data_IF_476733704468
#
_entry.id   IF_476733704468
#
_cell.length_a   1.000
_cell.length_b   1.000
_cell.length_c   1.000
_cell.angle_alpha   90.00
_cell.angle_beta   90.00
_cell.angle_gamma   90.00
#
_symmetry.space_group_name_H-M   'P 1'
#
loop_
_entity.id
_entity.type
_entity.pdbx_description
1 polymer ?
#
# COMPACT_ATOMS: atom_id res chain seq x y z
N UNK A 1 17.82 15.68 43.76
CA UNK A 1 16.76 14.94 44.37
C UNK A 1 16.47 13.69 43.18
N UNK A 2 16.80 11.97 44.05
CA UNK A 2 16.82 11.43 43.09
C UNK A 2 15.84 10.48 43.61
N UNK A 3 15.29 9.68 43.14
CA UNK A 3 14.50 8.25 43.55
C UNK A 3 12.93 8.77 43.74
N UNK A 4 11.90 8.58 43.24
CA UNK A 4 10.41 7.95 43.73
C UNK A 4 9.65 7.72 42.15
N UNK A 5 10.23 6.08 41.42
CA UNK A 5 9.74 5.26 41.49
C UNK A 5 9.76 4.07 42.16
N UNK A 6 9.18 3.38 42.88
CA UNK A 6 9.14 2.61 43.62
C UNK A 6 9.09 1.48 42.84
N UNK A 7 10.08 0.84 42.31
CA UNK A 7 10.79 -0.20 41.55
C UNK A 7 11.60 -0.68 42.41
N UNK A 8 11.27 -2.41 42.73
CA UNK A 8 12.37 -2.87 43.55
C UNK A 8 13.73 -2.89 42.55
N UNK A 9 14.68 -2.94 43.60
CA UNK A 9 16.07 -2.67 43.29
C UNK A 9 16.43 -4.04 42.05
N UNK A 10 17.03 -3.38 40.87
CA UNK A 10 17.41 -4.44 40.29
C UNK A 10 18.71 -5.33 40.81
N UNK A 11 18.19 -6.75 41.40
CA UNK A 11 18.66 -7.78 41.82
C UNK A 11 19.54 -8.44 40.24
N UNK A 12 20.41 -8.64 40.54
CA UNK A 12 21.84 -9.33 39.63
C UNK A 12 21.23 -10.66 39.78
N UNK A 13 20.86 -11.27 38.39
CA UNK A 13 20.46 -12.42 38.33
C UNK A 13 21.54 -13.45 38.71
N UNK A 14 21.17 -14.81 39.46
CA UNK A 14 22.68 -15.45 39.75
C UNK A 14 23.02 -16.11 38.77
N UNK A 15 24.94 -16.42 38.96
CA UNK A 15 25.67 -16.85 38.07
C UNK A 15 24.77 -18.08 37.13
N UNK A 16 23.71 -19.08 37.94
CA UNK A 16 23.67 -20.25 37.25
C UNK A 16 21.99 -20.27 36.42
N UNK A 17 21.58 -18.94 36.05
CA UNK A 17 20.49 -18.63 35.60
C UNK A 17 21.12 -17.81 33.88
N UNK A 18 21.94 -17.25 34.30
CA UNK A 18 22.67 -16.73 33.19
C UNK A 18 22.92 -18.00 32.23
N UNK A 19 23.94 -18.89 32.75
CA UNK A 19 24.47 -19.55 32.11
C UNK A 19 23.22 -21.02 31.30
N UNK A 20 22.04 -20.78 32.50
CA UNK A 20 20.97 -21.96 31.57
C UNK A 20 20.48 -20.99 30.65
N UNK A 21 20.82 -20.16 30.51
CA UNK A 21 19.72 -18.80 30.03
C UNK A 21 20.77 -19.10 28.33
N UNK A 22 22.11 -19.00 28.87
CA UNK A 22 23.27 -18.89 27.26
C UNK A 22 23.29 -20.96 26.50
N UNK A 23 22.92 -21.52 27.66
CA UNK A 23 22.64 -22.92 27.14
C UNK A 23 21.60 -22.90 26.59
N UNK A 24 20.38 -22.53 26.79
CA UNK A 24 19.29 -22.85 26.28
C UNK A 24 19.15 -21.98 24.66
N UNK A 25 19.60 -20.60 24.64
CA UNK A 25 20.20 -20.06 23.31
C UNK A 25 21.03 -20.65 22.52
N UNK A 26 22.00 -21.20 22.54
CA UNK A 26 22.63 -22.20 21.48
C UNK A 26 21.97 -23.14 21.26
N UNK A 27 21.58 -23.92 21.96
CA UNK A 27 20.46 -25.43 21.87
C UNK A 27 19.49 -25.27 20.49
N UNK A 28 18.46 -23.76 20.61
CA UNK A 28 18.07 -22.71 19.40
C UNK A 28 18.54 -22.94 18.35
N UNK A 29 19.89 -22.44 18.40
CA UNK A 29 20.60 -22.19 17.04
C UNK A 29 21.21 -22.68 16.02
N UNK A 30 21.03 -24.66 16.66
CA UNK A 30 22.13 -25.28 16.10
C UNK A 30 21.45 -26.09 15.06
N UNK A 31 20.00 -26.84 15.01
CA UNK A 31 19.40 -27.61 13.92
C UNK A 31 18.83 -27.39 12.93
N UNK A 32 19.70 -27.64 11.63
CA UNK A 32 19.08 -27.53 10.69
C UNK A 32 17.72 -28.41 10.60
N UNK A 33 16.48 -27.83 10.18
CA UNK A 33 15.36 -28.35 9.76
C UNK A 33 15.57 -29.28 8.55
N UNK A 34 15.64 -30.61 8.71
CA UNK A 34 15.28 -31.49 7.73
C UNK A 34 14.01 -31.88 7.19
N UNK A 35 13.48 -31.01 6.27
CA UNK A 35 12.43 -31.23 5.76
C UNK A 35 12.63 -32.40 5.21
N UNK A 36 11.87 -33.88 5.95
CA UNK A 36 11.20 -34.82 4.78
C UNK A 36 10.27 -34.17 3.49
N UNK A 37 10.26 -34.09 2.71
CA UNK A 37 9.43 -34.50 1.29
C UNK A 37 9.14 -36.23 1.31
N UNK A 38 7.66 -36.09 1.29
CA UNK A 38 7.06 -37.43 1.02
C UNK A 38 6.93 -37.43 -0.59
N UNK A 39 8.04 -38.37 -1.31
CA UNK A 39 7.90 -38.99 -2.37
C UNK A 39 6.41 -39.65 -2.85
N UNK A 40 5.45 -39.33 -3.74
CA UNK A 40 4.24 -39.91 -3.80
C UNK A 40 4.71 -40.15 -5.12
N UNK A 41 5.43 -41.75 -5.58
CA UNK A 41 5.47 -42.52 -6.67
C UNK A 41 3.98 -42.95 -7.27
N UNK A 42 3.94 -42.03 -8.77
CA UNK A 42 3.38 -42.36 -9.39
C UNK A 42 3.79 -43.34 -10.65
N UNK A 43 3.47 -44.78 -10.77
CA UNK A 43 3.58 -45.54 -12.07
C UNK A 43 3.17 -45.10 -13.26
N UNK A 44 4.19 -45.70 -14.30
CA UNK A 44 3.71 -45.64 -15.70
C UNK A 44 2.41 -45.63 -16.58
N UNK A 45 2.13 -45.13 -17.79
CA UNK A 45 1.65 -45.67 -18.85
C UNK A 45 3.18 -44.87 -19.94
N UNK A 46 3.44 -45.71 -20.55
CA UNK A 46 4.45 -45.56 -21.64
C UNK A 46 3.54 -45.50 -23.16
N UNK A 47 3.13 -44.58 -23.99
CA UNK A 47 3.21 -44.94 -25.47
C UNK A 47 3.85 -43.82 -26.25
N UNK A 48 5.08 -44.79 -26.84
CA UNK A 48 5.83 -43.94 -27.93
C UNK A 48 5.00 -43.90 -29.15
N UNK A 49 5.34 -42.57 -29.74
CA UNK A 49 5.12 -42.19 -31.50
C UNK A 49 6.60 -41.79 -31.66
N UNK A 50 7.68 -41.79 -32.13
CA UNK A 50 8.41 -41.54 -32.97
C UNK A 50 7.88 -39.95 -34.15
N UNK A 51 8.92 -39.33 -34.06
CA UNK A 51 9.42 -38.20 -34.77
C UNK A 51 10.55 -37.26 -34.43
N UNK A 52 11.86 -37.62 -34.86
CA UNK A 52 12.62 -36.82 -34.75
C UNK A 52 13.43 -35.41 -35.38
N UNK A 53 13.75 -34.61 -34.57
CA UNK A 53 14.33 -33.01 -35.16
C UNK A 53 15.64 -32.66 -34.46
N UNK A 54 16.40 -32.87 -35.05
CA UNK A 54 17.62 -32.50 -34.96
C UNK A 54 18.07 -30.86 -34.79
N UNK A 55 18.19 -30.73 -33.53
CA UNK A 55 18.93 -29.68 -32.86
C UNK A 55 20.17 -28.79 -32.67
N UNK A 56 20.90 -28.70 -33.99
CA UNK A 56 22.13 -28.34 -33.85
C UNK A 56 22.34 -27.27 -32.84
N UNK A 57 23.36 -27.90 -32.14
CA UNK A 57 23.77 -26.81 -30.87
C UNK A 57 25.08 -25.58 -31.17
N UNK A 58 24.32 -24.71 -31.14
CA UNK A 58 25.23 -23.01 -31.75
C UNK A 58 25.76 -23.17 -29.95
N UNK A 59 27.20 -23.26 -30.68
CA UNK A 59 27.59 -22.75 -29.10
C UNK A 59 27.80 -21.16 -29.08
N UNK A 60 26.67 -20.84 -28.40
CA UNK A 60 27.13 -19.02 -28.45
C UNK A 60 27.79 -19.09 -27.08
N UNK A 61 28.93 -18.46 -27.51
CA UNK A 61 30.05 -18.21 -25.98
C UNK A 61 29.17 -17.22 -25.27
N UNK A 62 29.31 -17.09 -23.92
CA UNK A 62 28.69 -15.97 -22.85
C UNK A 62 29.92 -15.53 -23.04
N UNK A 63 29.84 -14.06 -23.14
CA UNK A 63 31.45 -13.59 -22.56
C UNK A 63 30.97 -13.31 -20.96
N UNK A 64 31.57 -13.99 -19.90
CA UNK A 64 31.98 -14.44 -18.89
C UNK A 64 32.47 -12.41 -18.93
N UNK A 65 31.06 -11.80 -18.17
CA UNK A 65 32.22 -10.56 -17.83
C UNK A 65 31.16 -10.40 -16.34
N UNK A 66 31.37 -11.19 -15.27
CA UNK A 66 30.44 -10.77 -13.70
C UNK A 66 31.93 -10.16 -13.26
N UNK A 67 31.55 -8.83 -13.57
CA UNK A 67 32.35 -7.96 -12.54
C UNK A 67 31.53 -7.77 -11.30
N UNK A 68 32.42 -7.27 -10.26
CA UNK A 68 31.25 -7.41 -8.90
C UNK A 68 29.82 -7.23 -8.77
N UNK A 69 29.14 -8.17 -9.03
CA UNK A 69 27.65 -7.76 -8.35
C UNK A 69 27.80 -7.60 -6.84
N UNK A 70 27.94 -6.15 -6.50
CA UNK A 70 27.75 -5.02 -5.26
C UNK A 70 25.94 -5.17 -5.81
N UNK A 71 25.39 -6.50 -5.05
CA UNK A 71 24.37 -6.51 -4.71
C UNK A 71 24.05 -5.43 -3.82
N UNK A 72 23.46 -4.24 -3.98
CA UNK A 72 23.06 -3.06 -2.71
C UNK A 72 21.43 -4.32 -2.63
N UNK A 73 21.45 -4.49 -1.30
CA UNK A 73 20.04 -5.02 -0.81
C UNK A 73 18.83 -4.60 -1.01
N UNK A 74 19.01 -3.25 -0.93
CA UNK A 74 18.36 -1.84 -0.75
C UNK A 74 17.73 -1.66 -2.36
N UNK A 75 18.16 -2.45 -3.49
CA UNK A 75 17.72 -2.32 -5.07
C UNK A 75 18.02 -3.58 -5.78
N UNK A 76 16.66 -3.78 -5.95
CA UNK A 76 16.62 -5.37 -7.23
C UNK A 76 15.49 -4.55 -8.56
N UNK A 77 16.15 -4.94 -9.57
CA UNK A 77 15.87 -4.91 -10.69
C UNK A 77 14.86 -6.24 -11.21
N UNK A 78 13.39 -5.94 -11.17
CA UNK A 78 12.64 -6.83 -11.75
C UNK A 78 12.54 -6.80 -13.08
N UNK A 79 13.10 -7.21 -13.96
CA UNK A 79 13.11 -6.83 -15.44
C UNK A 79 12.08 -7.11 -16.15
N UNK A 80 11.22 -8.26 -15.79
CA UNK A 80 9.57 -8.31 -16.37
C UNK A 80 8.57 -7.02 -16.10
N UNK A 81 8.72 -6.72 -14.64
CA UNK A 81 8.07 -5.87 -14.45
C UNK A 81 8.62 -4.76 -14.96
N UNK A 82 9.54 -4.35 -14.96
CA UNK A 82 10.32 -3.00 -15.85
C UNK A 82 10.38 -2.92 -17.12
N UNK A 83 10.24 -4.07 -17.72
CA UNK A 83 9.73 -4.01 -19.27
C UNK A 83 7.98 -3.67 -19.38
N UNK A 84 7.60 -4.58 -18.93
CA UNK A 84 6.18 -4.09 -19.06
C UNK A 84 5.74 -2.33 -19.17
N UNK A 85 6.23 -1.85 -17.66
CA UNK A 85 6.11 -0.75 -17.11
C UNK A 85 6.70 -0.15 -18.23
N UNK A 86 7.89 0.02 -18.94
CA UNK A 86 8.53 1.04 -19.86
C UNK A 86 7.61 1.17 -20.87
N UNK A 87 7.01 -0.52 -21.36
CA UNK A 87 6.51 -0.51 -22.75
C UNK A 87 4.94 0.21 -22.60
N UNK A 88 4.63 0.53 -21.16
CA UNK A 88 3.42 1.20 -21.29
C UNK A 88 3.39 2.62 -21.05
N UNK A 89 4.34 3.17 -20.59
CA UNK A 89 5.03 4.43 -20.53
C UNK A 89 5.75 4.77 -21.71
N UNK A 90 5.95 4.19 -22.72
CA UNK A 90 6.22 4.86 -23.95
C UNK A 90 4.80 4.78 -24.93
N UNK A 91 4.28 3.65 -24.62
CA UNK A 91 3.04 3.96 -25.54
C UNK A 91 1.99 4.80 -25.31
N UNK A 92 2.15 5.39 -24.37
CA UNK A 92 1.45 6.67 -23.47
C UNK A 92 2.32 7.89 -23.88
N UNK A 93 3.51 7.96 -24.05
CA UNK A 93 4.05 9.13 -24.50
C UNK A 93 3.81 9.04 -26.64
N UNK A 94 3.86 7.86 -26.94
CA UNK A 94 3.49 8.21 -28.58
C UNK A 94 2.22 8.51 -28.36
N UNK A 95 1.16 8.05 -27.79
CA UNK A 95 -0.25 8.22 -27.96
C UNK A 95 -0.42 9.85 -27.78
N UNK A 96 0.11 10.31 -26.52
CA UNK A 96 0.22 12.30 -26.61
C UNK A 96 0.84 12.67 -27.28
N UNK A 97 1.65 12.17 -28.68
CA UNK A 97 2.67 13.12 -29.53
C UNK A 97 3.58 13.83 -28.91
N UNK A 98 4.60 12.59 -28.01
CA UNK A 98 5.43 13.51 -27.00
C UNK A 98 6.46 12.52 -27.49
N UNK A 99 6.61 11.53 -28.94
CA UNK A 99 7.61 10.78 -28.93
C UNK A 99 9.07 11.39 -29.65
N UNK A 100 9.06 12.66 -30.14
CA UNK A 100 10.03 13.59 -30.40
C UNK A 100 10.89 13.63 -29.37
N UNK A 101 10.47 13.97 -28.10
CA UNK A 101 10.93 14.82 -26.95
C UNK A 101 11.36 13.79 -26.40
N UNK A 102 11.21 12.58 -26.05
CA UNK A 102 12.14 11.46 -25.57
C UNK A 102 13.32 10.61 -26.65
N UNK A 103 14.21 10.13 -25.87
CA UNK A 103 15.07 8.98 -27.01
C UNK A 103 14.09 7.86 -26.86
N UNK A 104 14.89 7.00 -27.87
CA UNK A 104 13.93 5.86 -28.62
C UNK A 104 14.08 4.67 -27.40
N UNK A 105 12.60 4.28 -27.14
CA UNK A 105 12.52 3.28 -26.02
C UNK A 105 13.64 2.41 -26.13
N UNK A 106 14.42 1.92 -27.42
CA UNK A 106 15.51 0.36 -27.09
C UNK A 106 16.37 1.25 -26.16
N UNK A 107 16.93 3.16 -26.66
CA UNK A 107 18.13 3.26 -25.89
C UNK A 107 17.53 3.24 -24.43
N UNK A 108 16.60 3.05 -23.75
CA UNK A 108 16.06 3.24 -22.19
C UNK A 108 16.18 2.39 -21.55
N UNK A 109 17.18 2.45 -20.56
CA UNK A 109 17.98 1.11 -19.86
C UNK A 109 17.37 1.65 -18.21
N UNK A 110 16.68 0.66 -17.92
CA UNK A 110 16.09 0.32 -16.55
C UNK A 110 17.42 -0.17 -15.45
N UNK A 111 16.82 0.63 -14.26
CA UNK A 111 18.10 0.60 -13.29
C UNK A 111 17.37 -0.16 -12.16
N UNK A 112 16.46 0.49 -11.75
CA UNK A 112 15.72 -0.34 -10.59
C UNK A 112 14.17 -0.21 -10.58
N UNK A 113 13.61 -1.71 -9.77
CA UNK A 113 12.03 -1.38 -9.35
C UNK A 113 11.63 -1.07 -8.19
N UNK A 114 10.54 -0.23 -8.29
CA UNK A 114 9.91 0.06 -6.55
C UNK A 114 8.64 -0.93 -7.13
N UNK A 115 8.20 -1.38 -6.24
CA UNK A 115 6.63 -1.93 -6.20
C UNK A 115 5.70 -1.89 -5.00
N UNK A 116 4.78 -0.99 -5.16
CA UNK A 116 3.40 -1.48 -3.78
C UNK A 116 2.16 -2.26 -4.50
N UNK A 117 0.96 -2.64 -3.72
CA UNK A 117 0.53 -3.61 -4.60
C UNK A 117 -0.71 -3.29 -5.73
N UNK A 118 -0.01 -1.61 -5.64
CA UNK A 118 -1.24 -1.04 -7.00
C UNK A 118 -0.02 -0.21 -8.20
N UNK A 119 0.87 0.12 -7.77
CA UNK A 119 1.61 0.82 -8.10
C UNK A 119 3.51 0.33 -8.33
N UNK A 120 3.97 0.18 -9.84
CA UNK A 120 5.17 0.27 -9.87
C UNK A 120 5.78 1.16 -10.52
N UNK A 121 7.27 1.46 -10.12
CA UNK A 121 8.33 2.64 -10.78
C UNK A 121 9.25 1.79 -11.04
N UNK A 122 9.76 2.86 -12.19
CA UNK A 122 10.81 1.80 -12.82
C UNK A 122 11.95 3.80 -12.90
N UNK A 123 12.95 3.52 -12.16
CA UNK A 123 13.85 4.42 -12.42
C UNK A 123 14.94 3.97 -13.98
N UNK A 124 14.76 5.13 -14.83
CA UNK A 124 15.00 4.41 -16.09
C UNK A 124 16.10 5.84 -16.70
N UNK A 125 17.47 5.54 -17.22
CA UNK A 125 18.21 6.08 -17.34
C UNK A 125 18.30 6.13 -19.16
N UNK A 126 18.73 7.53 -19.60
CA UNK A 126 19.07 7.27 -21.25
C UNK A 126 20.20 8.54 -21.46
N UNK A 127 21.09 8.49 -22.24
CA UNK A 127 22.32 9.30 -21.95
C UNK A 127 22.43 10.07 -20.35
N UNK A 128 23.00 9.46 -19.92
CA UNK A 128 23.02 9.91 -17.76
C UNK A 128 22.23 10.44 -17.65
N UNK A 129 20.88 11.08 -18.51
CA UNK A 129 19.80 11.37 -17.81
C UNK A 129 18.41 10.72 -17.09
N UNK A 130 18.46 10.72 -16.06
CA UNK A 130 17.70 9.88 -15.09
C UNK A 130 16.05 10.18 -15.65
N UNK A 131 14.99 9.33 -15.34
CA UNK A 131 13.80 9.51 -15.49
C UNK A 131 12.83 8.47 -14.77
N UNK A 132 11.67 8.41 -14.83
CA UNK A 132 10.69 7.45 -14.22
C UNK A 132 9.44 7.54 -14.99
N UNK A 133 9.12 5.73 -14.74
CA UNK A 133 8.00 5.57 -15.21
C UNK A 133 7.10 5.18 -13.89
N UNK A 134 6.26 5.41 -14.33
CA UNK A 134 5.05 5.09 -12.81
C UNK A 134 3.78 4.61 -13.62
N UNK A 135 3.55 3.08 -13.21
CA UNK A 135 2.45 2.18 -14.02
C UNK A 135 1.42 1.97 -12.55
N UNK A 136 0.34 2.22 -13.12
CA UNK A 136 -0.91 1.40 -11.50
C UNK A 136 -1.51 0.45 -12.76
N UNK A 137 -2.82 0.16 -11.92
CA UNK A 137 -3.44 -1.09 -12.69
C UNK A 137 -3.66 -0.10 -13.97
N UNK A 138 -4.63 0.73 -14.15
CA UNK A 138 -4.50 1.52 -15.45
C UNK A 138 -4.50 2.60 -15.95
N UNK A 139 -3.74 3.18 -15.25
CA UNK A 139 -2.36 4.53 -15.85
C UNK A 139 -1.13 4.18 -15.75
N UNK A 140 -0.46 4.52 -16.55
CA UNK A 140 1.04 5.02 -16.99
C UNK A 140 1.49 6.43 -17.29
N UNK A 141 2.27 6.98 -16.80
CA UNK A 141 3.00 8.14 -16.19
C UNK A 141 4.65 8.29 -16.40
N UNK A 142 4.96 9.24 -16.84
CA UNK A 142 6.28 9.22 -17.25
C UNK A 142 6.92 10.57 -17.03
N UNK A 143 7.82 10.62 -16.30
CA UNK A 143 8.63 12.12 -15.94
C UNK A 143 9.35 12.79 -17.46
N UNK A 144 9.53 13.98 -17.44
CA UNK A 144 10.21 14.50 -18.64
C UNK A 144 11.94 14.35 -18.32
N UNK A 145 12.51 13.55 -18.77
CA UNK A 145 13.91 13.21 -19.20
C UNK A 145 14.47 14.57 -19.27
N UNK A 146 14.02 15.34 -20.42
CA UNK A 146 14.67 16.86 -20.34
C UNK A 146 14.37 17.81 -19.53
N UNK A 147 13.71 17.91 -18.91
CA UNK A 147 13.13 19.39 -17.18
C UNK A 147 14.04 19.12 -16.28
N UNK A 148 14.42 20.20 -16.14
CA UNK A 148 15.81 20.80 -15.09
C UNK A 148 14.83 20.53 -13.50
N UNK A 149 15.87 19.98 -13.03
CA UNK A 149 15.69 19.24 -11.46
C UNK A 149 15.44 20.56 -10.94
N UNK A 150 14.54 20.72 -10.22
CA UNK A 150 13.98 22.05 -8.92
C UNK A 150 14.51 21.13 -7.74
N UNK A 151 16.07 21.95 -7.58
CA UNK A 151 16.90 21.70 -6.55
C UNK A 151 16.14 21.97 -5.26
N UNK A 152 16.31 21.46 -4.15
CA UNK A 152 15.85 22.11 -2.61
C UNK A 152 17.07 23.43 -2.57
N UNK A 153 16.46 24.54 -1.98
CA UNK A 153 17.47 25.20 -0.99
C UNK A 153 18.55 24.58 0.17
N UNK A 154 19.73 24.60 -0.27
CA UNK A 154 20.52 24.40 0.76
C UNK A 154 21.32 22.71 0.39
N UNK A 155 20.82 21.76 -0.30
CA UNK A 155 20.66 20.38 -0.69
C UNK A 155 20.95 20.06 -1.70
N UNK A 156 21.48 19.16 -2.72
CA UNK A 156 21.02 18.63 -3.74
C UNK A 156 20.45 17.57 -4.75
N UNK A 157 19.26 17.81 -3.72
CA UNK A 157 17.99 17.03 -4.03
C UNK A 157 17.33 17.63 -4.57
N UNK A 158 16.72 16.61 -5.32
CA UNK A 158 15.07 17.70 -6.55
C UNK A 158 14.31 16.59 -6.42
N UNK A 159 12.59 16.31 -6.24
CA UNK A 159 12.21 15.30 -7.00
C UNK A 159 11.72 15.24 -8.57
N UNK A 160 11.97 14.32 -9.38
CA UNK A 160 11.55 14.35 -10.74
C UNK A 160 10.48 13.80 -10.96
N UNK A 161 8.82 12.78 -10.18
CA UNK A 161 7.85 12.58 -10.43
C UNK A 161 7.40 12.68 -8.91
N UNK A 162 6.51 13.10 -8.74
CA UNK A 162 5.25 13.45 -8.08
C UNK A 162 3.82 12.82 -8.83
N UNK A 163 2.90 11.86 -7.99
CA UNK A 163 1.99 11.19 -8.17
C UNK A 163 1.13 11.34 -7.92
N UNK A 164 -0.44 11.41 -8.21
CA UNK A 164 -1.79 11.24 -7.11
C UNK A 164 -1.67 9.70 -6.88
N UNK A 165 -0.84 8.54 -6.97
CA UNK A 165 -0.60 7.36 -6.53
C UNK A 165 0.24 7.03 -5.21
N UNK A 166 0.79 8.75 -4.98
CA UNK A 166 2.04 8.82 -3.85
C UNK A 166 3.13 8.48 -3.96
N UNK A 167 3.31 8.22 -5.34
CA UNK A 167 4.80 8.36 -5.72
C UNK A 167 5.83 9.28 -5.72
N UNK A 168 6.93 9.74 -5.11
CA UNK A 168 7.75 10.85 -4.68
C UNK A 168 9.21 10.27 -5.08
N UNK A 169 9.71 10.68 -6.70
CA UNK A 169 11.16 9.53 -6.55
C UNK A 169 11.67 11.06 -7.74
N UNK A 170 13.06 10.82 -7.66
CA UNK A 170 13.84 12.07 -7.74
C UNK A 170 15.44 11.40 -7.40
N UNK A 171 16.34 12.60 -7.71
CA UNK A 171 17.82 12.81 -7.31
C UNK A 171 18.14 13.37 -5.92
N UNK A 172 19.07 12.48 -5.12
CA UNK A 172 19.37 12.67 -3.70
C UNK A 172 20.61 13.06 -4.17
N UNK A 173 21.08 13.89 -2.95
CA UNK A 173 22.37 14.78 -3.11
C UNK A 173 23.65 13.30 -2.59
N UNK A 174 24.00 13.11 -3.47
CA UNK A 174 25.67 12.81 -3.46
C UNK A 174 25.98 12.29 -2.05
N UNK A 175 26.30 13.33 -1.08
CA UNK A 175 26.14 13.18 0.10
C UNK A 175 26.06 12.38 1.23
N UNK A 176 24.53 11.98 1.04
CA UNK A 176 23.77 11.78 1.81
C UNK A 176 23.87 10.01 1.81
N UNK A 177 23.90 9.50 3.02
CA UNK A 177 23.80 7.92 2.76
C UNK A 177 22.41 7.19 3.01
N UNK A 178 21.20 8.09 2.70
CA UNK A 178 20.21 8.01 2.82
C UNK A 178 19.35 9.26 2.88
N UNK A 179 18.23 9.36 1.96
CA UNK A 179 17.43 10.33 2.25
C UNK A 179 16.12 9.90 3.22
N UNK A 180 16.21 10.92 4.16
CA UNK A 180 14.82 10.97 4.90
C UNK A 180 14.17 11.75 4.20
N UNK A 181 12.53 11.55 4.23
CA UNK A 181 11.53 12.34 3.37
C UNK A 181 10.78 11.83 4.97
N UNK A 182 10.23 13.22 5.30
CA UNK A 182 9.23 13.41 5.88
C UNK A 182 7.91 14.16 5.31
N UNK A 183 6.90 13.71 5.46
CA UNK A 183 5.49 14.29 4.74
C UNK A 183 4.76 14.60 5.59
N UNK A 184 4.06 15.48 6.12
CA UNK A 184 3.20 16.25 6.73
C UNK A 184 1.59 16.48 5.75
N UNK A 185 0.83 15.99 6.17
CA UNK A 185 -0.70 16.85 5.96
C UNK A 185 -1.38 17.09 7.04
N UNK A 186 -2.36 17.58 7.07
CA UNK A 186 -3.57 17.76 8.20
C UNK A 186 -3.87 16.39 9.23
N UNK A 187 -3.91 15.59 8.69
CA UNK A 187 -4.18 14.32 9.82
C UNK A 187 -2.50 13.40 10.24
N UNK A 188 -1.71 13.63 9.74
CA UNK A 188 -0.56 12.88 9.64
C UNK A 188 0.62 13.30 9.43
N UNK A 189 1.63 13.28 10.27
CA UNK A 189 2.88 13.44 9.97
C UNK A 189 3.70 11.83 10.23
N UNK A 190 4.67 11.78 8.38
CA UNK A 190 5.11 10.27 8.82
C UNK A 190 6.59 10.47 8.40
N UNK A 191 7.66 9.87 8.53
CA UNK A 191 9.14 10.16 8.23
C UNK A 191 9.55 8.57 8.17
N UNK A 192 10.25 8.57 6.89
CA UNK A 192 10.79 7.28 6.10
C UNK A 192 12.39 7.14 5.74
N UNK A 193 13.23 6.50 6.16
CA UNK A 193 14.47 6.65 5.93
C UNK A 193 14.33 5.63 4.24
N UNK A 194 14.73 6.36 3.00
CA UNK A 194 14.58 5.88 1.61
C UNK A 194 16.28 5.89 1.06
N UNK A 195 16.47 4.39 0.73
CA UNK A 195 17.26 4.19 0.29
C UNK A 195 17.86 4.97 -1.11
N UNK A 196 19.27 5.22 -1.29
CA UNK A 196 19.85 5.48 -2.64
C UNK A 196 20.52 4.55 -3.22
N UNK A 197 20.36 4.97 -4.79
CA UNK A 197 20.73 4.29 -5.94
C UNK A 197 21.91 4.98 -6.24
N UNK A 198 22.88 4.77 -6.06
CA UNK A 198 23.90 5.51 -5.53
C UNK A 198 24.29 5.26 -7.55
N UNK A 199 24.81 5.23 -8.55
CA UNK A 199 24.35 5.05 -10.15
C UNK A 199 23.36 6.30 -10.18
N UNK A 200 23.29 7.47 -10.30
CA UNK A 200 22.90 8.75 -10.26
C UNK A 200 22.09 9.49 -9.55
N UNK A 201 22.47 8.65 -7.86
CA UNK A 201 22.19 9.15 -6.76
C UNK A 201 20.22 9.02 -6.73
N UNK A 202 19.52 8.16 -7.34
CA UNK A 202 18.59 7.91 -7.62
C UNK A 202 17.00 7.60 -6.35
N UNK A 203 16.31 8.10 -6.02
CA UNK A 203 15.44 7.43 -4.99
C UNK A 203 13.69 7.69 -5.90
N UNK A 204 13.27 6.30 -4.63
CA UNK A 204 11.78 6.36 -5.06
C UNK A 204 10.96 5.96 -3.84
N UNK A 205 9.90 6.73 -3.44
CA UNK A 205 9.32 6.73 -2.43
C UNK A 205 8.22 6.55 -2.50
N UNK A 206 7.40 4.87 -2.44
CA UNK A 206 5.86 5.33 -3.05
C UNK A 206 5.28 5.48 -0.85
N UNK A 207 4.45 6.87 -1.07
CA UNK A 207 4.01 7.24 0.31
C UNK A 207 2.10 6.77 0.60
N UNK A 208 1.72 6.30 1.56
CA UNK A 208 0.35 6.43 1.72
C UNK A 208 -0.21 7.96 1.49
N UNK A 209 0.68 8.67 0.64
CA UNK A 209 -0.44 10.55 1.74
C UNK A 209 -0.06 10.81 -0.21
N UNK A 210 -1.29 11.59 -0.33
CA UNK A 210 -1.46 12.22 -1.66
C UNK A 210 -0.69 13.39 -1.56
N UNK A 211 0.86 13.80 -2.53
CA UNK A 211 1.42 14.68 -2.82
C UNK A 211 0.72 16.48 -2.69
N UNK A 212 -0.62 15.93 -3.67
CA UNK A 212 -1.47 17.29 -4.06
C UNK A 212 -1.89 18.21 -2.10
N UNK A 213 -1.34 17.17 -1.00
CA UNK A 213 -1.96 17.46 -0.06
C UNK A 213 -1.03 17.75 1.03
N UNK A 214 -0.18 17.36 0.68
CA UNK A 214 1.10 16.98 1.65
C UNK A 214 2.62 17.70 1.62
N UNK A 215 2.67 18.36 2.29
CA UNK A 215 4.35 19.29 2.49
C UNK A 215 5.12 18.07 2.75
N UNK A 216 6.25 18.36 1.56
CA UNK A 216 7.50 17.20 2.12
C UNK A 216 8.84 17.80 2.45
N UNK A 217 9.59 17.60 2.79
CA UNK A 217 10.89 18.19 3.72
C UNK A 217 11.87 16.64 3.37
N UNK A 218 12.92 16.96 3.19
CA UNK A 218 14.07 15.83 2.74
C UNK A 218 15.24 16.09 3.68
N UNK A 219 16.09 15.26 3.98
CA UNK A 219 17.40 15.04 4.91
C UNK A 219 18.13 14.35 4.72
N UNK A 220 19.33 14.23 5.33
CA UNK A 220 20.21 12.97 5.56
C UNK A 220 19.48 11.95 7.04
N UNK A 221 19.70 11.07 6.94
CA UNK A 221 19.07 10.67 7.85
C UNK A 221 20.21 10.42 9.31
N UNK A 222 19.57 11.01 9.88
CA UNK A 222 19.93 10.66 11.31
C UNK A 222 20.27 9.37 11.97
N UNK A 223 19.54 8.36 11.01
CA UNK A 223 19.47 6.46 11.72
C UNK A 223 17.90 6.55 12.65
N UNK A 224 17.69 5.55 12.34
CA UNK A 224 16.66 5.31 13.24
C UNK A 224 16.58 5.48 14.65
N UNK A 225 17.61 4.69 14.89
CA UNK A 225 17.86 4.72 16.54
C UNK A 225 18.15 6.26 17.43
N UNK A 226 18.76 7.32 16.71
CA UNK A 226 18.98 8.69 16.65
C UNK A 226 17.95 9.73 16.49
N UNK A 227 16.77 9.20 15.91
CA UNK A 227 15.62 10.18 15.58
C UNK A 227 14.97 11.02 16.37
N UNK A 228 14.81 12.18 17.23
CA UNK A 228 13.79 12.66 17.91
C UNK A 228 11.94 11.95 17.04
N UNK A 229 11.19 11.94 18.21
CA UNK A 229 10.27 11.56 17.14
C UNK A 229 9.45 12.95 16.77
N UNK A 230 9.58 14.24 17.19
CA UNK A 230 9.56 15.63 16.16
C UNK A 230 10.81 16.01 15.63
N UNK A 231 11.86 14.89 15.38
CA UNK A 231 12.49 15.07 14.06
C UNK A 231 11.84 14.99 12.61
N UNK A 232 12.29 16.23 12.32
CA UNK A 232 11.69 16.59 11.03
C UNK A 232 12.61 16.83 9.97
N UNK A 233 12.98 16.22 8.63
CA UNK A 233 13.80 16.68 7.26
C UNK A 233 14.33 18.33 7.47
N UNK A 234 15.29 18.53 7.55
CA UNK A 234 15.54 20.12 7.35
C UNK A 234 15.05 20.87 6.14
N UNK A 235 15.00 20.21 5.16
CA UNK A 235 14.83 20.87 3.69
C UNK A 235 13.80 20.93 2.96
N UNK A 236 13.06 21.82 2.95
CA UNK A 236 11.60 21.77 1.73
C UNK A 236 11.83 21.07 0.59
N UNK A 237 11.42 20.10 0.55
CA UNK A 237 11.50 19.42 -1.26
C UNK A 237 10.14 19.95 -2.14
N UNK A 238 10.78 21.10 -3.23
CA UNK A 238 10.21 21.40 -4.25
C UNK A 238 9.68 20.14 -5.06
N UNK A 239 8.46 20.96 -5.33
CA UNK A 239 7.33 19.87 -6.18
C UNK A 239 8.38 19.57 -7.61
N UNK A 240 7.90 18.22 -7.94
CA UNK A 240 8.37 17.59 -9.39
C UNK A 240 7.46 18.55 -10.35
N UNK A 241 8.79 18.80 -11.44
CA UNK A 241 8.14 19.14 -12.84
C UNK A 241 6.67 18.17 -12.97
N UNK A 242 6.00 18.67 -14.08
CA UNK A 242 4.65 17.99 -14.75
C UNK A 242 5.29 16.76 -15.21
N UNK A 243 4.56 15.36 -15.36
CA UNK A 243 4.86 14.76 -16.02
C UNK A 243 4.89 15.16 -17.45
N UNK A 244 6.01 14.52 -18.39
CA UNK A 244 5.97 14.79 -19.59
C UNK A 244 4.25 13.79 -20.35
N UNK A 245 4.25 12.97 -19.73
CA UNK A 245 2.83 12.18 -19.92
C UNK A 245 2.48 11.41 -18.88
N UNK A 246 0.82 11.66 -18.94
CA UNK A 246 0.07 10.86 -18.16
C UNK A 246 -1.31 9.92 -18.41
N UNK A 247 -1.54 9.24 -18.60
CA UNK A 247 -2.60 8.66 -19.26
C UNK A 247 -3.26 7.37 -19.05
N UNK A 248 -4.42 7.36 -18.66
CA UNK A 248 -5.47 5.94 -18.97
C UNK A 248 -5.23 5.16 -19.88
N UNK A 249 -4.26 3.87 -19.65
CA UNK A 249 -3.77 3.10 -21.37
C UNK A 249 -4.72 1.92 -20.76
N UNK A 250 -5.36 1.34 -19.61
CA UNK A 250 -6.53 0.70 -19.60
C UNK A 250 -7.48 0.78 -19.02
N UNK A 251 -8.97 1.40 -19.34
CA UNK A 251 -9.76 1.51 -19.17
C UNK A 251 -10.76 0.31 -18.82
N UNK A 252 -11.14 0.74 -17.86
CA UNK A 252 -12.46 -0.46 -16.73
C UNK A 252 -13.63 -0.26 -17.69
N UNK A 253 -14.22 -1.29 -18.10
CA UNK A 253 -15.33 -1.45 -18.81
C UNK A 253 -16.61 -2.50 -17.82
N UNK A 254 -17.62 -2.03 -17.84
CA UNK A 254 -18.47 -0.95 -17.71
C UNK A 254 -17.82 0.27 -16.51
N UNK A 255 -17.50 1.63 -17.01
CA UNK A 255 -17.12 2.43 -15.88
C UNK A 255 -17.93 2.34 -15.00
N UNK A 256 -17.62 2.10 -13.33
CA UNK A 256 -18.60 2.26 -12.31
C UNK A 256 -19.55 3.54 -11.92
N UNK A 257 -20.97 3.26 -11.97
CA UNK A 257 -21.93 4.30 -11.61
C UNK A 257 -21.43 5.12 -10.34
N UNK A 258 -21.47 6.37 -10.34
CA UNK A 258 -20.91 7.58 -9.32
C UNK A 258 -22.15 8.29 -9.43
N UNK A 259 -23.75 8.29 -10.28
CA UNK A 259 -24.50 8.66 -9.53
C UNK A 259 -25.51 8.62 -8.48
N UNK A 260 -24.94 7.65 -8.11
CA UNK A 260 -25.25 7.01 -6.46
C UNK A 260 -24.68 7.57 -5.49
N UNK A 261 -25.82 7.57 -4.62
CA UNK A 261 -25.31 8.18 -2.99
C UNK A 261 -24.19 7.48 -2.21
N UNK A 262 -24.00 6.38 -2.67
CA UNK A 262 -22.49 6.11 -2.61
C UNK A 262 -21.67 6.11 -3.32
N UNK A 263 -21.63 6.29 -4.78
CA UNK A 263 -21.06 6.82 -5.42
C UNK A 263 -20.35 8.17 -5.72
N UNK A 264 -21.32 9.50 -4.97
CA UNK A 264 -21.03 10.80 -4.69
C UNK A 264 -20.33 10.70 -3.58
N UNK A 265 -20.62 9.53 -2.48
CA UNK A 265 -20.08 9.58 -1.08
C UNK A 265 -18.74 9.29 -1.51
N UNK A 266 -18.60 8.02 -2.01
CA UNK A 266 -17.19 7.66 -2.86
C UNK A 266 -15.92 8.35 -3.65
N UNK A 267 -16.46 9.19 -3.99
CA UNK A 267 -16.18 10.53 -4.71
C UNK A 267 -15.51 11.61 -4.15
N UNK A 268 -16.23 11.88 -2.84
CA UNK A 268 -15.98 13.30 -2.29
C UNK A 268 -15.07 12.40 -1.09
N UNK A 269 -15.65 11.80 -0.56
CA UNK A 269 -14.26 11.38 0.28
C UNK A 269 -12.80 10.69 -0.12
N UNK A 270 -12.60 10.04 -0.89
CA UNK A 270 -11.61 10.02 -1.37
C UNK A 270 -10.80 11.11 -2.22
N UNK A 271 -11.70 12.32 -2.40
CA UNK A 271 -11.43 13.55 -2.90
C UNK A 271 -11.15 14.27 -1.73
N UNK A 272 -11.70 14.24 -0.59
CA UNK A 272 -10.95 14.84 0.38
C UNK A 272 -10.46 14.03 1.76
N UNK A 273 -9.73 12.43 1.24
CA UNK A 273 -8.63 11.89 1.72
C UNK A 273 -7.58 12.62 1.84
N UNK A 274 -6.51 12.31 2.35
CA UNK A 274 -5.55 12.36 2.72
C UNK A 274 -4.81 11.58 1.76
N UNK A 275 -4.68 10.37 1.95
CA UNK A 275 -4.21 8.79 1.74
C UNK A 275 -4.81 8.67 0.44
N UNK A 276 -3.80 8.29 -0.44
CA UNK A 276 -3.43 7.94 -2.11
C UNK A 276 -4.33 6.52 -2.64
N UNK A 277 -5.24 6.98 -3.90
CA UNK A 277 -6.15 5.61 -3.89
C UNK A 277 -5.82 5.73 -5.54
N UNK A 278 -4.18 5.05 -6.33
CA UNK A 278 -4.24 4.94 -7.63
C UNK A 278 -5.59 4.16 -8.17
N UNK A 279 -5.69 4.78 -9.03
CA UNK A 279 -7.22 4.34 -10.68
C UNK A 279 -8.62 4.71 -9.54
N UNK A 280 -8.55 5.69 -8.96
CA UNK A 280 -10.17 6.02 -7.98
C UNK A 280 -11.12 5.93 -9.11
N UNK A 281 -11.34 6.11 -10.33
CA UNK A 281 -12.39 6.01 -11.16
C UNK A 281 -12.60 4.67 -11.84
N UNK A 282 -12.01 3.82 -11.22
CA UNK A 282 -11.95 2.35 -11.62
C UNK A 282 -12.56 1.46 -10.51
N UNK A 283 -12.89 1.78 -9.35
CA UNK A 283 -13.16 1.25 -8.17
C UNK A 283 -14.98 0.97 -7.97
N UNK A 284 -15.31 -0.02 -8.06
CA UNK A 284 -16.68 -0.49 -7.93
C UNK A 284 -17.28 -0.32 -6.65
N UNK A 285 -18.14 0.74 -6.50
CA UNK A 285 -18.86 1.05 -5.20
C UNK A 285 -19.52 -0.20 -4.88
N UNK A 286 -19.40 -0.35 -3.37
CA UNK A 286 -20.34 -1.29 -2.94
C UNK A 286 -21.02 -0.74 -1.73
N UNK A 287 -21.03 -1.52 -0.61
CA UNK A 287 -21.93 -1.30 0.51
C UNK A 287 -21.33 -0.21 0.86
N UNK A 288 -22.32 0.36 1.79
CA UNK A 288 -22.36 2.19 2.00
C UNK A 288 -23.38 2.18 3.09
N UNK A 289 -22.78 3.04 4.03
CA UNK A 289 -23.49 2.84 5.77
C UNK A 289 -23.44 4.39 5.44
N UNK A 290 -24.61 5.24 5.92
CA UNK A 290 -24.84 7.00 5.62
C UNK A 290 -25.96 6.91 7.65
N UNK A 291 -25.29 7.74 8.31
CA UNK A 291 -25.60 8.27 9.60
C UNK A 291 -25.79 10.06 10.16
N UNK A 292 -26.51 10.60 9.70
CA UNK A 292 -26.58 12.16 9.74
C UNK A 292 -25.18 12.72 8.95
N UNK A 293 -24.62 13.63 9.43
CA UNK A 293 -22.96 13.71 8.70
C UNK A 293 -21.73 13.04 8.44
N UNK A 294 -22.01 11.43 9.15
CA UNK A 294 -20.72 10.34 8.58
C UNK A 294 -21.64 9.42 7.64
N UNK A 295 -20.54 9.78 6.71
CA UNK A 295 -20.74 8.16 5.36
C UNK A 295 -19.29 7.35 5.72
N UNK A 296 -19.48 5.73 5.59
CA UNK A 296 -18.33 4.90 5.76
C UNK A 296 -19.09 4.15 3.55
N UNK A 297 -17.99 4.20 2.86
CA UNK A 297 -18.39 2.83 2.23
C UNK A 297 -17.21 1.92 1.95
N UNK A 298 -17.20 1.10 1.10
CA UNK A 298 -16.58 0.18 0.88
C UNK A 298 -16.58 -0.25 -0.66
N UNK A 299 -15.42 0.05 -1.53
CA UNK A 299 -14.79 -0.18 -2.73
C UNK A 299 -14.03 -1.35 -3.15
N UNK A 300 -14.02 -1.92 -4.16
CA UNK A 300 -13.39 -2.75 -4.92
C UNK A 300 -12.62 -1.98 -6.31
N UNK A 301 -11.70 -2.97 -6.45
CA UNK A 301 -10.94 -3.13 -7.68
C UNK A 301 -9.93 -4.64 -8.08
N UNK A 302 -10.87 -5.28 -8.63
CA UNK A 302 -10.43 -6.68 -8.55
C UNK A 302 -10.23 -7.13 -7.22
N UNK A 303 -9.43 -7.69 -6.70
CA UNK A 303 -8.79 -8.04 -5.07
C UNK A 303 -8.60 -7.05 -4.13
N UNK A 304 -8.45 -5.84 -5.11
CA UNK A 304 -8.08 -4.63 -3.55
C UNK A 304 -9.58 -3.84 -3.91
N UNK A 305 -9.44 -4.15 -2.31
CA UNK A 305 -10.27 -3.56 -1.42
C UNK A 305 -9.78 -2.49 -0.59
N UNK A 306 -11.07 -1.17 -0.58
CA UNK A 306 -10.98 0.13 0.51
C UNK A 306 -12.21 0.12 0.93
N UNK A 307 -12.11 0.37 2.62
CA UNK A 307 -13.05 1.30 3.08
C UNK A 307 -12.50 2.86 2.84
N UNK A 308 -13.38 3.86 2.72
CA UNK A 308 -13.54 5.11 2.60
C UNK A 308 -14.51 5.80 3.47
N UNK A 309 -14.23 6.25 4.34
CA UNK A 309 -14.99 6.92 5.94
C UNK A 309 -14.37 8.35 5.70
N UNK A 310 -16.11 9.38 6.40
CA UNK A 310 -15.30 10.49 7.02
C UNK A 310 -16.60 11.10 7.11
N UNK A 311 -16.88 12.56 6.77
CA UNK A 311 -17.76 13.70 6.68
C UNK A 311 -17.76 14.86 8.36
N UNK A 312 -18.69 15.23 8.37
CA UNK A 312 -19.46 16.37 9.41
C UNK A 312 -19.28 15.32 10.62
N UNK A 313 -18.65 16.19 11.79
CA UNK A 313 -18.69 15.40 12.82
C UNK A 313 -17.27 14.67 13.81
N UNK A 314 -16.87 13.64 12.15
CA UNK A 314 -15.44 13.13 12.14
C UNK A 314 -14.29 13.86 13.40
N UNK A 315 -14.06 13.19 14.12
CA UNK A 315 -12.70 13.59 15.11
C UNK A 315 -13.55 14.33 15.97
N UNK A 316 -13.03 15.85 15.80
CA UNK A 316 -13.43 16.80 16.62
C UNK A 316 -14.36 17.96 16.10
N UNK A 317 -15.42 17.17 15.22
CA UNK A 317 -16.48 17.49 14.39
C UNK A 317 -16.40 18.96 14.19
N UNK A 318 -15.58 19.54 13.42
CA UNK A 318 -15.78 21.37 13.35
C UNK A 318 -15.24 21.31 11.93
N UNK A 319 -14.81 20.03 11.29
CA UNK A 319 -14.91 20.66 9.66
C UNK A 319 -15.13 18.67 9.42
N UNK A 320 -14.71 18.90 8.13
CA UNK A 320 -14.97 17.45 7.34
C UNK A 320 -13.57 16.78 7.56
N UNK A 321 -13.48 15.81 7.16
CA UNK A 321 -12.35 14.73 7.86
C UNK A 321 -12.78 13.46 6.90
N UNK A 322 -11.85 13.39 6.05
CA UNK A 322 -12.39 12.05 5.10
C UNK A 322 -10.97 11.09 5.79
N UNK A 323 -10.98 9.90 5.49
CA UNK A 323 -9.58 8.40 5.28
C UNK A 323 -9.75 7.35 4.37
N UNK A 324 -8.91 7.09 3.41
CA UNK A 324 -8.55 5.99 3.05
C UNK A 324 -8.34 4.86 3.42
N UNK A 325 -8.66 3.41 3.89
CA UNK A 325 -7.87 2.12 4.27
C UNK A 325 -7.70 1.08 3.10
N UNK A 326 -6.85 0.98 3.11
CA UNK A 326 -6.62 -0.29 1.93
C UNK A 326 -6.29 -1.60 2.78
N UNK A 327 -7.06 -2.49 2.11
CA UNK A 327 -6.74 -3.86 2.40
C UNK A 327 -5.38 -4.53 1.81
N UNK A 328 -4.99 -5.15 2.91
CA UNK A 328 -4.12 -5.40 2.67
C UNK A 328 -4.74 -7.44 1.60
N UNK A 329 -4.70 -7.62 0.39
CA UNK A 329 -4.61 -8.54 0.05
C UNK A 329 -4.47 -10.04 0.71
N UNK A 330 -5.63 -10.13 1.05
CA UNK A 330 -5.90 -11.41 2.35
C UNK A 330 -6.90 -12.74 1.84
N UNK A 331 -6.34 -14.13 2.13
CA UNK A 331 -7.04 -15.12 2.04
C UNK A 331 -7.77 -15.01 3.58
N UNK A 332 -8.79 -15.11 4.32
CA UNK A 332 -10.01 -15.75 3.39
C UNK A 332 -10.78 -15.10 2.95
N UNK A 333 -12.00 -15.40 1.80
CA UNK A 333 -13.28 -14.56 0.88
C UNK A 333 -14.11 -13.75 1.64
N UNK A 334 -14.34 -14.30 3.07
CA UNK A 334 -15.00 -13.74 4.19
C UNK A 334 -14.21 -13.11 4.92
N UNK A 335 -13.85 -11.41 4.68
CA UNK A 335 -13.14 -11.09 5.96
C UNK A 335 -13.18 -9.81 6.31
N UNK A 336 -12.98 -9.33 7.57
CA UNK A 336 -13.40 -7.72 7.92
C UNK A 336 -12.38 -7.12 7.63
N UNK A 337 -12.55 -5.24 7.19
CA UNK A 337 -11.58 -4.42 6.77
C UNK A 337 -12.21 -3.62 8.22
N UNK A 338 -10.17 -2.51 7.55
CA UNK A 338 -10.56 -1.83 8.75
C UNK A 338 -11.18 -1.00 8.58
N UNK A 339 -11.98 -0.31 9.67
CA UNK A 339 -12.49 0.94 9.58
C UNK A 339 -12.20 2.04 10.94
N UNK A 340 -12.52 2.93 10.98
CA UNK A 340 -12.64 3.52 12.55
C UNK A 340 -13.73 4.24 13.27
N UNK A 341 -14.00 4.59 14.35
CA UNK A 341 -14.80 5.29 14.60
C UNK A 341 -15.45 6.76 13.91
N UNK A 342 -16.52 7.30 13.59
CA UNK A 342 -16.83 8.37 13.17
C UNK A 342 -18.14 8.83 13.65
N UNK A 343 -18.42 10.20 13.78
CA UNK A 343 -18.71 10.76 14.32
C UNK A 343 -18.28 11.32 15.57
N UNK A 344 -18.95 12.67 16.38
CA UNK A 344 -17.92 13.04 17.83
C UNK A 344 -18.21 13.02 18.65
N UNK A 345 -17.52 12.37 19.44
CA UNK A 345 -17.12 12.45 20.97
C UNK A 345 -17.53 13.51 22.05
N UNK A 346 -18.77 13.88 22.26
CA UNK A 346 -19.68 14.99 22.76
C UNK A 346 -18.89 16.94 22.76
N UNK A 347 -19.77 17.24 22.47
CA UNK A 347 -19.71 18.70 23.35
C UNK A 347 -20.48 18.41 24.54
N UNK A 348 -20.32 18.84 26.01
CA UNK A 348 -21.43 19.41 26.88
C UNK A 348 -22.75 19.33 26.95
N UNK A 349 -23.07 17.80 27.40
CA UNK A 349 -24.69 17.78 27.70
C UNK A 349 -25.59 17.02 26.40
N UNK A 350 -25.23 16.66 25.33
CA UNK A 350 -26.32 15.61 24.63
C UNK A 350 -25.04 14.32 23.94
N UNK A 351 -25.43 13.36 23.89
CA UNK A 351 -25.23 12.10 23.95
C UNK A 351 -25.05 11.62 22.06
N UNK A 352 -24.53 12.40 21.31
CA UNK A 352 -24.41 11.61 20.38
C UNK A 352 -23.08 10.30 20.39
N UNK A 353 -23.04 9.31 19.59
CA UNK A 353 -22.28 8.07 20.56
C UNK A 353 -21.05 8.22 19.29
N UNK A 354 -20.16 8.32 18.84
CA UNK A 354 -19.42 7.55 18.50
C UNK A 354 -19.84 6.25 17.78
N UNK A 355 -19.91 6.18 15.98
CA UNK A 355 -20.42 4.73 15.28
C UNK A 355 -18.89 4.11 14.94
N UNK A 356 -19.12 3.15 15.10
CA UNK A 356 -18.13 2.16 15.09
C UNK A 356 -18.79 1.45 13.50
N UNK A 357 -18.00 1.60 12.44
CA UNK A 357 -18.58 0.45 11.24
C UNK A 357 -17.97 -0.97 11.50
N UNK A 358 -18.78 -1.89 11.32
CA UNK A 358 -18.22 -3.45 10.97
C UNK A 358 -18.56 -3.24 9.47
N UNK A 359 -17.13 -3.36 8.64
CA UNK A 359 -16.81 -3.81 7.34
C UNK A 359 -16.27 -4.95 6.62
N UNK A 360 -17.03 -5.32 5.20
CA UNK A 360 -16.02 -6.48 5.60
C UNK A 360 -16.43 -6.70 4.03
N UNK A 361 -15.55 -7.83 3.04
CA UNK A 361 -16.04 -8.73 2.43
C UNK A 361 -16.60 -9.73 2.30
N UNK A 362 -17.00 -10.39 1.10
CA UNK A 362 -17.68 -11.69 0.84
C UNK A 362 -18.06 -11.71 -0.70
N UNK A 363 -18.45 -13.32 -0.92
CA UNK A 363 -18.34 -13.58 -1.92
C UNK A 363 -19.14 -12.56 -2.94
N UNK A 364 -19.22 -12.10 -4.20
CA UNK A 364 -19.95 -11.40 -4.79
C UNK A 364 -21.42 -12.02 -5.40
N UNK A 365 -21.68 -13.15 -5.00
CA UNK A 365 -22.77 -13.72 -5.13
C UNK A 365 -23.86 -13.51 -3.91
N UNK A 366 -23.05 -12.66 -3.24
CA UNK A 366 -23.91 -12.39 -1.43
C UNK A 366 -25.12 -12.01 -2.03
N UNK A 367 -26.46 -12.05 -1.28
CA UNK A 367 -27.51 -11.07 -1.43
C UNK A 367 -27.60 -10.69 -0.04
N UNK A 368 -27.14 -11.78 1.02
CA UNK A 368 -27.81 -10.80 2.46
C UNK A 368 -26.83 -11.37 3.57
N UNK A 369 -25.93 -10.89 4.27
CA UNK A 369 -24.93 -10.52 5.32
C UNK A 369 -26.19 -10.53 6.74
N UNK A 370 -25.88 -11.69 7.53
CA UNK A 370 -26.24 -11.61 9.15
C UNK A 370 -25.26 -11.33 10.18
N UNK A 371 -25.39 -10.63 10.56
CA UNK A 371 -23.66 -10.05 12.10
C UNK A 371 -24.76 -10.26 13.69
N UNK A 372 -24.12 -10.96 14.20
CA UNK A 372 -24.37 -11.38 15.76
C UNK A 372 -23.21 -10.63 16.54
N UNK A 373 -23.55 -10.46 16.73
CA UNK A 373 -22.83 -9.42 18.36
C UNK A 373 -22.74 -10.05 19.30
N UNK A 374 -23.37 -11.13 19.73
CA UNK A 374 -23.95 -11.70 21.14
C UNK A 374 -25.05 -11.08 21.47
N UNK A 375 -25.07 -10.84 22.69
CA UNK A 375 -26.10 -10.94 23.61
C UNK A 375 -27.04 -9.40 23.35
N UNK A 376 -27.56 -8.78 22.36
CA UNK A 376 -27.87 -7.85 22.24
C UNK A 376 -28.17 -7.14 20.82
N UNK A 377 -27.26 -7.89 19.57
CA UNK A 377 -27.49 -7.48 18.38
C UNK A 377 -27.07 -8.19 17.93
N UNK A 378 -28.56 -8.46 17.14
CA UNK A 378 -28.34 -9.03 15.62
C UNK A 378 -28.58 -7.93 14.52
N UNK A 379 -27.62 -8.08 13.38
CA UNK A 379 -27.90 -6.69 12.96
C UNK A 379 -27.97 -7.43 10.98
N UNK A 380 -28.59 -6.97 10.21
CA UNK A 380 -28.73 -7.06 8.90
C UNK A 380 -27.96 -6.39 8.26
N UNK A 381 -26.51 -6.99 7.89
CA UNK A 381 -25.22 -5.78 6.79
C UNK A 381 -26.18 -5.47 5.66
N UNK A 382 -25.96 -4.01 4.95
CA UNK A 382 -26.34 -4.03 3.84
C UNK A 382 -24.74 -4.45 3.01
N UNK A 383 -25.31 -4.86 1.87
CA UNK A 383 -24.48 -5.84 0.84
C UNK A 383 -24.43 -5.21 -0.35
N UNK A 384 -23.04 -4.65 -0.97
CA UNK A 384 -23.38 -4.61 -2.65
C UNK A 384 -21.80 -4.92 -2.88
N UNK A 385 -21.37 -5.40 -4.50
CA UNK A 385 -20.71 -5.77 -5.19
C UNK A 385 -19.38 -6.41 -4.26
N UNK A 386 -20.44 -7.22 -3.63
CA UNK A 386 -19.65 -8.53 -2.75
C UNK A 386 -18.35 -7.95 -1.64
N UNK A 387 -19.31 -7.14 -0.81
CA UNK A 387 -18.89 -6.46 0.33
C UNK A 387 -20.08 -5.98 1.10
N UNK A 388 -19.90 -6.07 2.59
CA UNK A 388 -20.83 -5.45 3.38
C UNK A 388 -20.78 -4.46 4.40
N UNK A 389 -21.69 -3.46 5.27
CA UNK A 389 -21.62 -3.04 5.91
C UNK A 389 -22.34 -2.79 6.92
N UNK A 390 -22.03 -2.35 8.20
CA UNK A 390 -23.40 -2.28 9.11
C UNK A 390 -22.72 -1.55 10.42
N UNK A 391 -23.19 -0.77 10.84
CA UNK A 391 -23.17 -0.06 12.10
C UNK A 391 -23.57 -1.06 13.58
N UNK A 392 -22.08 -1.15 14.24
CA UNK A 392 -22.01 -1.70 15.41
C UNK A 392 -23.40 -1.19 16.19
N UNK A 393 -24.02 -2.56 16.91
CA UNK A 393 -25.36 -2.21 17.96
C UNK A 393 -25.04 -1.65 19.34
N UNK A 394 -25.80 -0.63 19.81
CA UNK A 394 -25.00 -0.14 20.84
C UNK A 394 -24.96 -1.09 21.85
N UNK A 395 -24.60 -0.37 22.82
CA UNK A 395 -24.11 -1.03 24.15
C UNK A 395 -22.51 -2.79 23.88
N UNK A 396 -22.66 -2.96 22.28
CA UNK A 396 -21.25 -4.05 22.04
C UNK A 396 -20.21 -3.08 22.81
N UNK A 397 -19.80 -4.30 23.96
CA UNK A 397 -18.52 -3.44 24.98
C UNK A 397 -16.97 -3.56 23.75
N UNK A 398 -16.41 -2.52 23.94
CA UNK A 398 -15.05 -2.52 23.05
C UNK A 398 -14.10 -3.48 23.65
N UNK A 399 -14.24 -3.37 25.09
CA UNK A 399 -13.43 -4.13 26.16
C UNK A 399 -12.85 -5.20 25.85
N UNK A 400 -12.97 -6.40 24.79
CA UNK A 400 -12.95 -7.71 24.70
C UNK A 400 -12.06 -7.79 23.86
N UNK A 401 -10.70 -7.53 23.96
CA UNK A 401 -9.90 -8.24 23.01
C UNK A 401 -9.90 -9.45 22.88
N UNK A 402 -9.93 -10.02 21.77
CA UNK A 402 -10.65 -11.21 21.34
C UNK A 402 -11.97 -11.52 20.93
N UNK A 403 -13.20 -10.31 20.65
CA UNK A 403 -14.40 -10.39 20.79
C UNK A 403 -14.35 -10.70 19.36
N UNK A 404 -15.21 -11.60 18.89
CA UNK A 404 -15.96 -11.94 17.47
C UNK A 404 -17.11 -12.17 17.36
N UNK A 405 -17.65 -11.79 16.04
CA UNK A 405 -18.93 -11.43 15.85
C UNK A 405 -19.37 -12.89 14.63
N UNK A 406 -20.69 -12.99 15.15
CA UNK A 406 -21.07 -14.45 14.24
C UNK A 406 -21.57 -14.05 13.15
N UNK A 407 -21.23 -14.26 11.64
CA UNK A 407 -21.49 -13.87 10.34
C UNK A 407 -22.09 -15.14 9.47
N UNK A 408 -23.54 -15.16 9.03
CA UNK A 408 -24.22 -15.93 8.34
C UNK A 408 -24.01 -14.80 6.81
N UNK A 409 -23.51 -15.69 5.62
CA UNK A 409 -23.42 -14.86 4.41
C UNK A 409 -24.43 -15.54 4.03
N UNK A 410 -25.77 -15.40 2.78
CA UNK A 410 -26.34 -15.88 1.67
C UNK A 410 -26.67 -15.78 0.58
N UNK A 411 -26.89 -16.27 -0.32
CA UNK A 411 -27.06 -15.74 -1.72
C UNK A 411 -28.59 -16.03 -2.15
N UNK A 412 -28.80 -15.43 -3.28
CA UNK A 412 -29.98 -14.80 -3.40
C UNK A 412 -31.06 -15.58 -3.14
N UNK A 413 -31.15 -17.34 -3.36
CA UNK A 413 -32.00 -18.10 -2.90
C UNK A 413 -31.85 -18.67 -1.70
N UNK A 414 -31.03 -18.26 -0.79
CA UNK A 414 -31.13 -18.11 0.67
C UNK A 414 -29.74 -19.22 1.02
N UNK A 415 -29.52 -19.74 0.07
CA UNK A 415 -28.43 -20.62 0.42
C UNK A 415 -27.36 -20.06 1.48
N UNK A 416 -26.49 -21.06 2.31
CA UNK A 416 -25.51 -20.50 3.04
C UNK A 416 -24.01 -20.43 2.25
N UNK A 417 -23.30 -19.41 1.56
CA UNK A 417 -22.10 -19.25 1.63
C UNK A 417 -21.36 -19.48 2.01
N UNK A 418 -21.52 -18.75 3.43
CA UNK A 418 -20.57 -18.99 4.55
C UNK A 418 -21.44 -18.40 5.55
N UNK A 419 -20.75 -19.48 6.99
CA UNK A 419 -21.53 -19.30 8.38
C UNK A 419 -19.96 -19.85 9.38
N UNK A 420 -19.69 -18.23 9.96
CA UNK A 420 -18.56 -18.34 10.63
C UNK A 420 -18.43 -17.60 12.22
N UNK A 421 -17.14 -16.76 12.04
CA UNK A 421 -17.04 -15.96 12.71
C UNK A 421 -16.02 -15.34 12.65
N UNK A 422 -16.07 -13.81 12.62
CA UNK A 422 -15.25 -12.60 12.10
C UNK A 422 -14.44 -12.11 13.69
N UNK A 423 -13.57 -11.39 14.21
CA UNK A 423 -13.07 -10.32 14.51
C UNK A 423 -13.67 -9.53 14.77
N UNK A 424 -14.18 -8.86 15.92
CA UNK A 424 -14.69 -7.73 15.79
C UNK A 424 -13.57 -6.19 15.67
N UNK A 425 -12.52 -6.22 16.12
CA UNK A 425 -11.81 -5.20 15.91
C UNK A 425 -10.31 -5.86 15.29
N UNK A 426 -9.38 -4.87 14.91
CA UNK A 426 -8.13 -5.50 14.00
C UNK A 426 -7.24 -3.99 14.10
#
# INVERSE_FOLDING_TARGET
MTDDLGLPGRRELPPEVLDNLRMSLREGMGKPVRRRWPIVAAAAAVVLVLAGALVTTVIIRDPDGTGPDVANPDFSLDRPKAMEAMNRCWAVVQSEGRAASFPARDDWEPRFTVTSPSVTVVAVTVDDKPFFCETTLMTATVSDPGAAPAYTEGARTAALLMTPAGTVAGIADPEWPKVELTGQNEASLSARDIPIFRPGNLFVHIAPMKPSRTTYDVGPTPGEQSRPREYRAPFPLRPAPEPAASRIDRPVSPVPDRATPAGEFFDTCTRGASETLPDEDAYRVGAYLENDDVGVVVARLGDQVITCQGGLGYQEGKAEYYRVFADQPRSPAVRTLRGESVGMAKREGEADRPRNPYVGVVPEVAAEVKLDFGPGGKVDATVAEGTFAAWHPDGVSRDVENAKVGITVLDAAGNILHQGTLWLWR
#
